data_IF_195014860229
#
_entry.id   IF_195014860229
#
_cell.length_a   1.000
_cell.length_b   1.000
_cell.length_c   1.000
_cell.angle_alpha   90.00
_cell.angle_beta   90.00
_cell.angle_gamma   90.00
#
_symmetry.space_group_name_H-M   'P 1'
#
loop_
_entity.id
_entity.type
_entity.pdbx_description
1 polymer ?
#
# COMPACT_ATOMS: atom_id res chain seq x y z
N UNK A 1 81.13 -4.08 -16.82
CA UNK A 1 81.51 -4.70 -15.73
C UNK A 1 80.84 -4.85 -14.18
N UNK A 2 80.21 -6.07 -14.09
CA UNK A 2 79.24 -6.36 -12.94
C UNK A 2 78.41 -6.05 -12.17
N UNK A 3 77.80 -6.15 -11.32
CA UNK A 3 77.10 -7.57 -10.80
C UNK A 3 75.90 -7.54 -9.99
N UNK A 4 74.94 -7.90 -10.16
CA UNK A 4 74.48 -8.75 -9.44
C UNK A 4 73.24 -8.09 -8.30
N UNK A 5 72.17 -8.55 -8.49
CA UNK A 5 70.45 -8.45 -7.50
C UNK A 5 71.06 -9.05 -6.26
N UNK A 6 70.40 -8.98 -5.28
CA UNK A 6 69.11 -9.44 -4.80
C UNK A 6 67.99 -8.52 -4.02
N UNK A 7 66.90 -8.87 -3.18
CA UNK A 7 66.20 -10.10 -3.20
C UNK A 7 64.68 -9.76 -2.91
N UNK A 8 63.65 -10.14 -3.39
CA UNK A 8 62.32 -10.25 -2.93
C UNK A 8 61.45 -9.72 -2.22
N UNK A 9 60.03 -8.81 -2.13
CA UNK A 9 58.98 -8.57 -1.50
C UNK A 9 58.01 -8.76 -2.00
N UNK A 10 57.41 -10.33 -2.10
CA UNK A 10 55.72 -9.76 -1.94
C UNK A 10 54.93 -8.89 -2.54
N UNK A 11 53.77 -9.12 -3.92
CA UNK A 11 52.72 -9.66 -3.33
C UNK A 11 51.07 -8.54 -3.26
N UNK A 12 50.05 -8.76 -3.78
CA UNK A 12 48.81 -7.80 -3.33
C UNK A 12 48.46 -7.09 -5.10
N UNK A 13 48.28 -7.90 -5.55
CA UNK A 13 46.59 -7.43 -5.93
C UNK A 13 45.67 -5.75 -5.94
N UNK A 14 45.41 -5.15 -6.54
CA UNK A 14 44.42 -4.68 -6.39
C UNK A 14 43.53 -4.70 -8.08
N UNK A 15 42.94 -5.46 -8.06
CA UNK A 15 41.69 -5.65 -9.41
C UNK A 15 40.77 -4.11 -9.25
N UNK A 16 40.90 -3.07 -9.46
CA UNK A 16 39.64 -2.17 -9.12
C UNK A 16 38.38 -2.78 -9.64
N UNK A 17 37.54 -3.31 -9.19
CA UNK A 17 36.92 -3.58 -9.76
C UNK A 17 35.65 -2.45 -9.18
N UNK A 18 35.32 -1.03 -9.61
CA UNK A 18 34.75 -0.22 -9.41
C UNK A 18 33.15 -0.94 -9.93
N UNK A 19 32.46 -1.38 -8.38
CA UNK A 19 31.33 -1.41 -8.27
C UNK A 19 30.92 0.22 -8.86
N UNK A 20 30.44 0.29 -9.92
CA UNK A 20 28.99 0.90 -10.51
C UNK A 20 28.12 0.62 -9.48
N UNK A 21 28.09 1.43 -8.35
CA UNK A 21 26.20 1.61 -7.56
C UNK A 21 25.75 2.27 -8.61
N UNK A 22 24.83 1.52 -9.35
CA UNK A 22 23.94 2.42 -9.53
C UNK A 22 22.71 2.87 -8.67
N UNK A 23 22.70 4.20 -8.78
CA UNK A 23 21.59 4.86 -7.84
C UNK A 23 20.60 4.24 -7.75
N UNK A 24 20.15 3.45 -6.87
CA UNK A 24 18.87 2.86 -7.11
C UNK A 24 17.63 4.29 -6.96
N UNK A 25 17.37 4.28 -7.89
CA UNK A 25 16.13 5.15 -7.79
C UNK A 25 15.18 5.11 -7.43
N UNK A 26 14.59 5.87 -6.03
CA UNK A 26 13.79 5.67 -5.46
C UNK A 26 12.50 5.47 -6.25
N UNK A 27 11.81 4.23 -6.14
CA UNK A 27 10.97 4.10 -6.82
C UNK A 27 9.67 5.08 -6.66
N UNK A 28 9.06 5.94 -6.86
CA UNK A 28 7.72 7.18 -7.27
C UNK A 28 7.10 6.38 -5.98
N UNK A 29 6.32 6.61 -5.43
CA UNK A 29 4.72 5.86 -4.89
C UNK A 29 3.60 5.70 -6.12
N UNK A 30 3.74 4.10 -6.05
CA UNK A 30 2.60 3.66 -6.96
C UNK A 30 1.55 2.58 -6.94
N UNK A 31 0.70 2.46 -7.08
CA UNK A 31 -0.21 1.36 -6.61
C UNK A 31 0.30 -0.05 -7.32
N UNK A 32 0.57 -1.18 -7.10
CA UNK A 32 1.16 -2.31 -8.13
C UNK A 32 -0.22 -2.26 -8.94
N UNK A 33 0.65 -2.62 -10.60
CA UNK A 33 -0.06 -2.61 -11.47
C UNK A 33 -1.33 -3.29 -12.07
N UNK A 34 -1.39 -4.81 -10.69
CA UNK A 34 -2.30 -5.98 -10.61
C UNK A 34 -3.14 -4.99 -9.86
N UNK A 35 -3.05 -4.29 -8.91
CA UNK A 35 -4.39 -3.82 -7.82
C UNK A 35 -4.60 -2.19 -8.79
N UNK A 36 -3.83 -1.67 -9.59
CA UNK A 36 -4.47 -0.69 -10.00
C UNK A 36 -5.25 -0.96 -11.21
N UNK A 37 -4.84 -1.97 -11.83
CA UNK A 37 -5.69 -2.79 -13.16
C UNK A 37 -7.15 -3.48 -12.20
N UNK A 38 -6.96 -4.16 -11.20
CA UNK A 38 -8.31 -4.73 -10.33
C UNK A 38 -9.50 -3.56 -9.74
N UNK A 39 -8.68 -1.67 -9.42
CA UNK A 39 -8.91 -0.94 -9.26
C UNK A 39 -10.14 0.09 -10.12
N UNK A 40 -9.75 -0.61 -11.44
CA UNK A 40 -10.42 0.11 -12.42
C UNK A 40 -11.36 -0.91 -12.99
N UNK A 41 -11.27 -2.56 -13.12
CA UNK A 41 -11.98 -3.47 -14.18
C UNK A 41 -12.57 -4.30 -13.23
N UNK A 42 -12.26 -4.33 -11.83
CA UNK A 42 -13.05 -5.49 -11.12
C UNK A 42 -14.76 -5.55 -11.11
N UNK A 43 -15.03 -6.73 -11.35
CA UNK A 43 -16.63 -6.85 -11.27
C UNK A 43 -17.34 -6.50 -10.09
N UNK A 44 -17.16 -6.77 -9.02
CA UNK A 44 -16.98 -6.06 -7.12
C UNK A 44 -16.22 -5.13 -6.89
N UNK A 45 -17.01 -4.05 -6.11
CA UNK A 45 -16.21 -3.31 -6.06
C UNK A 45 -16.76 -3.30 -4.26
N UNK A 46 -16.12 -3.71 -3.34
CA UNK A 46 -17.13 -3.48 -1.51
C UNK A 46 -16.28 -2.49 -0.92
N UNK A 47 -16.58 -1.63 -0.44
CA UNK A 47 -15.93 -0.28 0.43
C UNK A 47 -16.37 -0.67 2.02
N UNK A 48 -15.14 -1.28 2.89
CA UNK A 48 -15.20 -1.62 4.41
C UNK A 48 -14.80 -0.22 5.27
N UNK A 49 -15.81 0.24 6.22
CA UNK A 49 -15.19 0.58 7.47
C UNK A 49 -15.16 -0.34 8.29
N UNK A 50 -13.70 0.07 9.29
CA UNK A 50 -13.04 -0.93 9.72
C UNK A 50 -12.44 -0.19 11.51
N UNK A 51 -12.67 -0.82 12.49
CA UNK A 51 -11.98 -0.57 14.05
C UNK A 51 -10.87 -0.55 13.65
N UNK A 52 -10.20 0.43 13.95
CA UNK A 52 -8.31 0.86 14.24
C UNK A 52 -7.75 -0.06 15.11
N UNK A 53 -8.35 -0.60 16.50
CA UNK A 53 -8.22 -0.98 17.23
C UNK A 53 -7.88 -2.64 16.63
N UNK A 54 -6.39 -2.97 17.30
CA UNK A 54 -6.71 -4.70 17.37
C UNK A 54 -7.26 -5.06 18.37
N UNK A 55 -8.02 -5.88 18.02
CA UNK A 55 -8.62 -6.50 19.60
C UNK A 55 -8.18 -7.65 19.69
N UNK A 56 -8.09 -8.09 20.69
CA UNK A 56 -7.23 -9.11 21.80
C UNK A 56 -8.41 -10.73 21.56
N UNK A 57 -9.32 -10.62 20.61
CA UNK A 57 -9.83 -11.40 20.32
C UNK A 57 -10.29 -12.15 19.01
N UNK A 58 -10.02 -13.12 18.19
CA UNK A 58 -10.73 -12.73 16.84
C UNK A 58 -12.39 -12.89 16.83
N UNK A 59 -12.64 -12.24 15.59
CA UNK A 59 -13.77 -12.12 15.33
C UNK A 59 -14.16 -12.70 14.18
N UNK A 60 -15.25 -13.62 13.90
CA UNK A 60 -15.94 -14.05 13.23
C UNK A 60 -16.56 -13.83 12.43
N UNK A 61 -15.85 -12.43 11.97
CA UNK A 61 -15.76 -11.28 10.78
C UNK A 61 -14.80 -10.53 10.85
N UNK A 62 -13.74 -10.72 10.00
CA UNK A 62 -12.49 -9.63 10.31
C UNK A 62 -12.21 -9.51 8.96
N UNK A 63 -11.75 -8.25 8.56
CA UNK A 63 -11.34 -7.70 7.00
C UNK A 63 -9.61 -7.97 7.50
N UNK A 64 -9.21 -9.02 7.00
CA UNK A 64 -7.48 -9.06 7.16
C UNK A 64 -7.49 -9.28 8.56
N UNK A 65 -7.69 -9.25 9.57
CA UNK A 65 -7.48 -9.24 11.13
C UNK A 65 -8.20 -7.79 11.35
N UNK A 66 -8.85 -6.88 10.55
CA UNK A 66 -9.19 -5.89 11.41
C UNK A 66 -10.79 -6.02 11.77
N UNK A 67 -11.26 -5.91 12.59
CA UNK A 67 -13.07 -5.71 12.90
C UNK A 67 -13.64 -4.79 12.15
N UNK A 68 -14.76 -5.41 11.46
CA UNK A 68 -15.62 -4.44 10.25
C UNK A 68 -16.32 -4.13 11.51
N UNK A 69 -16.64 -2.65 10.93
CA UNK A 69 -17.94 -2.00 11.45
C UNK A 69 -19.31 -1.96 10.66
N UNK A 70 -18.61 -1.85 9.81
CA UNK A 70 -19.41 -2.23 8.30
C UNK A 70 -19.27 -2.50 6.76
N UNK A 71 -20.02 -2.17 5.81
CA UNK A 71 -19.58 -2.26 4.32
C UNK A 71 -20.78 -1.47 3.80
N UNK A 72 -20.02 -1.43 2.51
CA UNK A 72 -21.74 -1.17 1.15
C UNK A 72 -20.77 -1.47 -0.51
N UNK A 73 -21.69 -2.21 -1.18
CA UNK A 73 -21.29 -2.15 -1.98
C UNK A 73 -21.15 -0.79 -3.22
N UNK A 74 -20.40 -0.99 -4.10
CA UNK A 74 -20.30 0.42 -4.66
C UNK A 74 -20.46 -0.14 -6.53
N UNK A 75 -21.67 -0.40 -6.96
CA UNK A 75 -22.36 -0.67 -8.19
C UNK A 75 -21.96 1.18 -8.64
N UNK A 76 -22.38 2.39 -8.32
CA UNK A 76 -22.03 3.48 -9.36
C UNK A 76 -21.14 3.56 -9.28
N UNK A 77 -20.84 3.71 -10.92
CA UNK A 77 -19.42 3.70 -11.69
C UNK A 77 -19.49 5.12 -11.46
N UNK A 78 -19.51 6.09 -11.59
CA UNK A 78 -19.03 7.26 -11.07
C UNK A 78 -18.39 7.32 -8.95
N UNK A 79 -19.23 6.93 -8.42
CA UNK A 79 -19.10 7.11 -7.15
C UNK A 79 -17.28 6.03 -7.01
N UNK A 80 -17.82 4.63 -7.84
CA UNK A 80 -16.45 4.20 -7.41
C UNK A 80 -15.03 4.64 -8.50
N UNK A 81 -15.41 5.47 -9.65
CA UNK A 81 -14.55 6.01 -10.35
C UNK A 81 -13.87 7.60 -9.29
N UNK A 82 -14.84 7.87 -8.55
CA UNK A 82 -14.26 9.17 -8.12
C UNK A 82 -13.35 8.43 -6.66
N UNK A 83 -13.75 7.19 -5.87
CA UNK A 83 -12.68 6.35 -4.92
C UNK A 83 -11.57 6.27 -5.45
N UNK A 84 -11.17 5.20 -6.71
CA UNK A 84 -10.47 5.24 -7.61
C UNK A 84 -9.69 6.86 -7.85
N UNK A 85 -9.86 7.68 -8.18
CA UNK A 85 -9.19 8.53 -8.67
C UNK A 85 -8.84 9.30 -7.58
N UNK A 86 -9.64 9.81 -6.22
CA UNK A 86 -9.05 10.11 -5.41
C UNK A 86 -8.07 9.42 -4.58
N UNK A 87 -8.04 7.89 -4.43
CA UNK A 87 -6.70 7.40 -4.40
C UNK A 87 -5.57 7.49 -5.04
N UNK A 88 -5.52 7.61 -6.06
CA UNK A 88 -4.56 7.38 -7.48
C UNK A 88 -3.92 8.72 -7.03
N UNK A 89 -4.76 10.61 -6.75
CA UNK A 89 -4.35 11.22 -6.41
C UNK A 89 -3.38 11.37 -5.22
N UNK A 90 -4.07 10.59 -3.91
CA UNK A 90 -3.08 10.24 -2.70
C UNK A 90 -2.07 9.77 -2.62
N UNK A 91 -2.01 9.16 -3.77
CA UNK A 91 -0.73 8.31 -3.84
C UNK A 91 0.14 9.19 -4.86
N UNK A 92 0.02 10.02 -5.89
CA UNK A 92 0.44 11.10 -6.97
C UNK A 92 1.08 12.17 -5.81
N UNK A 93 0.23 12.50 -4.90
CA UNK A 93 0.27 13.78 -3.82
C UNK A 93 1.52 13.35 -2.72
N UNK A 94 2.07 12.24 -2.43
CA UNK A 94 3.01 11.80 -1.82
C UNK A 94 4.15 11.47 -2.21
N UNK A 95 4.62 13.02 -2.73
CA UNK A 95 5.79 13.05 -3.36
C UNK A 95 7.40 12.63 -2.78
N UNK A 96 7.29 12.91 -1.76
CA UNK A 96 8.01 13.09 -0.34
C UNK A 96 8.38 11.50 -0.02
N UNK A 97 7.87 10.38 -0.20
CA UNK A 97 7.57 9.25 0.55
C UNK A 97 7.17 9.41 1.88
N UNK A 98 6.24 10.03 2.24
CA UNK A 98 6.36 10.48 3.90
C UNK A 98 5.47 9.10 4.36
N UNK A 99 5.59 8.33 5.42
CA UNK A 99 4.86 7.50 6.08
C UNK A 99 4.81 7.45 7.51
N UNK A 100 3.97 7.40 8.10
CA UNK A 100 4.09 7.25 9.57
C UNK A 100 4.69 5.67 9.78
N UNK A 101 5.21 5.49 11.08
CA UNK A 101 5.46 3.87 11.73
C UNK A 101 3.91 3.46 12.70
N UNK A 102 3.41 4.12 12.61
CA UNK A 102 2.00 3.10 12.75
C UNK A 102 1.30 2.69 11.68
N UNK A 103 -0.04 1.54 12.19
CA UNK A 103 -0.80 1.15 11.03
C UNK A 103 -2.13 0.98 11.53
N UNK A 104 -2.98 1.73 11.73
CA UNK A 104 -4.61 2.02 12.50
C UNK A 104 -5.55 1.87 11.36
N UNK A 105 -5.59 1.29 10.42
CA UNK A 105 -6.42 1.37 9.59
C UNK A 105 -8.23 1.43 9.58
N UNK A 106 -8.56 2.07 8.97
CA UNK A 106 -10.16 2.87 9.00
C UNK A 106 -10.90 2.54 8.29
N UNK A 107 -10.07 2.14 6.98
CA UNK A 107 -11.19 1.61 5.77
C UNK A 107 -10.49 0.59 5.32
N UNK A 108 -11.02 -0.44 4.03
CA UNK A 108 -11.02 -1.34 3.26
C UNK A 108 -11.58 -1.54 2.14
N UNK A 109 -11.03 -1.44 0.82
CA UNK A 109 -11.85 -1.98 -0.03
C UNK A 109 -11.64 -3.53 -0.60
N UNK A 110 -12.53 -4.33 -1.13
CA UNK A 110 -12.18 -5.75 -1.38
C UNK A 110 -13.06 -5.87 -3.07
N UNK A 111 -12.05 -6.41 -3.62
CA UNK A 111 -12.31 -5.93 -5.27
C UNK A 111 -12.17 -7.32 -5.85
N UNK A 112 -12.91 -8.04 -6.73
CA UNK A 112 -13.25 -9.36 -7.60
C UNK A 112 -13.07 -8.94 -8.76
N UNK A 113 -10.94 -9.78 -8.99
CA UNK A 113 -10.82 -9.52 -11.20
C UNK A 113 -9.83 -10.76 -10.74
N UNK A 114 -10.18 -10.93 -12.27
CA UNK A 114 -9.35 -12.28 -12.69
C UNK A 114 -9.78 -13.61 -11.70
N UNK A 115 -11.01 -13.69 -11.01
CA UNK A 115 -11.06 -15.16 -10.12
C UNK A 115 -10.28 -14.75 -8.88
N UNK A 116 -9.93 -13.94 -8.82
CA UNK A 116 -8.75 -13.29 -7.38
C UNK A 116 -9.75 -12.59 -6.84
N UNK A 117 -9.54 -12.68 -5.26
CA UNK A 117 -10.05 -11.65 -4.18
C UNK A 117 -8.54 -10.94 -3.88
N UNK A 118 -8.76 -9.51 -3.96
CA UNK A 118 -7.97 -8.63 -3.90
C UNK A 118 -8.36 -7.88 -2.59
N UNK A 119 -7.80 -7.71 -1.32
CA UNK A 119 -7.80 -6.93 -0.21
C UNK A 119 -7.04 -6.13 -0.05
N UNK A 120 -7.39 -4.24 -0.31
CA UNK A 120 -6.89 -3.22 0.43
C UNK A 120 -7.03 -2.64 1.75
N UNK A 121 -6.47 -2.61 2.87
CA UNK A 121 -6.61 -2.37 3.92
C UNK A 121 -5.80 -0.68 4.11
N UNK A 122 -6.36 0.24 4.56
CA UNK A 122 -6.53 1.62 4.33
C UNK A 122 -6.04 2.53 5.34
N UNK A 123 -4.81 2.95 5.91
CA UNK A 123 -4.84 3.76 7.36
C UNK A 123 -4.38 4.96 6.04
N UNK A 124 -5.13 6.35 6.40
CA UNK A 124 -5.20 7.47 5.91
C UNK A 124 -4.55 8.60 6.85
N UNK A 125 -4.53 7.95 8.20
CA UNK A 125 -3.36 8.70 9.06
C UNK A 125 -2.00 8.06 8.99
N UNK A 126 -1.85 6.98 8.50
CA UNK A 126 -0.36 6.19 8.76
C UNK A 126 -0.02 6.37 7.13
N UNK A 127 -1.06 6.93 5.94
CA UNK A 127 -0.26 7.57 4.65
C UNK A 127 0.37 5.80 3.93
N UNK A 128 -0.28 4.72 4.43
CA UNK A 128 0.54 3.35 3.57
C UNK A 128 -1.55 2.63 3.57
N UNK A 129 -1.39 1.87 2.68
CA UNK A 129 -2.07 1.06 2.38
C UNK A 129 -1.36 -0.64 2.03
N UNK A 130 -1.86 -2.02 2.93
CA UNK A 130 -1.36 -3.34 2.46
C UNK A 130 -2.82 -3.84 1.91
N UNK A 131 -1.44 -4.75 1.11
CA UNK A 131 -2.70 -4.97 -0.22
C UNK A 131 -2.46 -6.73 0.02
N UNK A 132 -3.80 -7.41 -0.14
CA UNK A 132 -3.53 -8.83 0.05
C UNK A 132 -4.15 -9.52 -1.21
N UNK A 133 -3.98 -10.69 -1.55
CA UNK A 133 -4.20 -11.10 -3.00
C UNK A 133 -4.39 -12.94 -2.22
N UNK A 134 -5.59 -13.34 -2.30
CA UNK A 134 -6.69 -14.77 -2.12
C UNK A 134 -5.65 -14.67 -0.52
N UNK A 135 -5.67 -13.47 0.62
CA UNK A 135 -5.26 -13.69 1.62
C UNK A 135 -4.08 -13.34 1.99
N UNK A 136 -3.03 -13.55 0.61
CA UNK A 136 -1.73 -13.40 0.92
C UNK A 136 -1.22 -12.08 0.92
N UNK A 137 -0.42 -11.69 1.94
CA UNK A 137 -0.09 -10.40 1.78
C UNK A 137 1.28 -10.01 0.39
N UNK A 138 1.26 -8.74 -0.05
CA UNK A 138 1.74 -8.91 -1.22
C UNK A 138 2.32 -7.26 -1.04
N UNK A 139 3.00 -6.82 -1.87
CA UNK A 139 3.61 -5.15 -1.85
C UNK A 139 2.37 -4.33 -2.03
N UNK A 140 2.36 -3.66 -0.96
CA UNK A 140 1.48 -2.47 -0.52
C UNK A 140 2.00 -0.90 -1.05
N UNK A 141 1.62 0.03 -0.96
CA UNK A 141 1.46 0.97 -1.40
C UNK A 141 1.43 2.34 -0.53
N UNK A 142 2.12 3.71 -0.44
CA UNK A 142 2.01 4.82 0.31
C UNK A 142 1.40 5.89 -0.59
N UNK A 143 0.65 6.28 0.29
CA UNK A 143 -0.33 7.50 -0.08
C UNK A 143 -0.52 9.12 1.48
N UNK A 144 -1.23 10.14 0.99
CA UNK A 144 -1.45 10.60 1.36
C UNK A 144 -2.68 10.73 2.53
N UNK A 145 -3.16 11.90 2.91
CA UNK A 145 -4.52 11.21 3.80
C UNK A 145 -5.68 12.27 2.74
N UNK A 146 -5.67 12.66 1.38
CA UNK A 146 -6.71 13.97 0.92
C UNK A 146 -7.39 12.82 0.37
N UNK A 147 -7.59 11.42 -0.29
CA UNK A 147 -8.34 10.80 -0.10
C UNK A 147 -9.74 10.39 0.75
N UNK A 148 -9.59 10.51 1.62
CA UNK A 148 -10.38 10.23 3.48
C UNK A 148 -11.30 10.60 3.48
N UNK A 149 -11.62 11.68 2.94
CA UNK A 149 -12.93 12.64 2.69
C UNK A 149 -13.82 12.11 1.71
N UNK A 150 -13.45 11.77 0.87
CA UNK A 150 -14.28 11.19 -0.21
C UNK A 150 -14.49 9.73 -0.01
N UNK A 151 -14.02 8.40 0.50
CA UNK A 151 -14.17 7.61 1.40
C UNK A 151 -15.11 7.95 2.47
N UNK A 152 -15.47 8.81 3.40
CA UNK A 152 -15.82 8.74 4.26
C UNK A 152 -17.18 9.33 4.04
N UNK A 153 -17.07 10.02 2.96
CA UNK A 153 -19.12 10.44 2.33
C UNK A 153 -19.69 9.37 1.80
N UNK A 154 -18.65 8.54 1.15
CA UNK A 154 -19.60 6.81 0.63
C UNK A 154 -19.84 6.47 1.72
N UNK A 155 -19.33 5.97 2.82
CA UNK A 155 -19.52 5.17 3.59
C UNK A 155 -20.81 5.74 4.54
N UNK A 156 -20.57 7.42 4.29
CA UNK A 156 -21.91 8.43 5.43
C UNK A 156 -23.09 8.16 4.41
N UNK A 157 -23.08 8.17 2.86
CA UNK A 157 -23.71 8.67 2.08
C UNK A 157 -24.87 7.28 2.23
N UNK A 158 -24.19 5.76 2.42
CA UNK A 158 -24.25 4.44 2.10
C UNK A 158 -25.03 4.11 4.11
N UNK A 159 -25.15 5.30 4.60
CA UNK A 159 -25.28 4.96 6.38
C UNK A 159 -24.52 3.76 7.03
N UNK A 160 -23.47 3.41 6.69
CA UNK A 160 -22.06 3.18 7.07
C UNK A 160 -22.16 3.75 8.24
N UNK A 161 -21.87 2.72 9.51
CA UNK A 161 -20.75 3.62 11.00
C UNK A 161 -19.40 3.65 10.29
N UNK A 162 -19.17 4.84 11.01
CA UNK A 162 -17.56 5.47 10.88
C UNK A 162 -16.88 5.15 11.47
N UNK A 163 -15.28 4.75 11.26
CA UNK A 163 -14.73 4.77 12.18
C UNK A 163 -14.53 5.83 13.43
N UNK A 164 -14.02 5.24 14.78
CA UNK A 164 -13.59 6.26 15.97
C UNK A 164 -12.62 7.34 15.05
N UNK A 165 -12.47 8.74 15.60
CA UNK A 165 -11.05 9.19 15.38
C UNK A 165 -10.60 9.76 13.74
N UNK A 166 -11.73 10.13 13.10
CA UNK A 166 -11.71 10.92 12.50
C UNK A 166 -12.13 12.17 12.05
N UNK A 167 -12.02 13.02 13.05
CA UNK A 167 -12.12 14.93 13.49
C UNK A 167 -11.10 15.32 12.70
#
# INVERSE_FOLDING_TARGET
>A
MNRILPTLLAAFLMLVLGAVALPACAAEPKIPASVAKALQESKTFELYSLNPNVEDKPHDTNFQGWKILGKTSIDDAKTRASLVAALQKGVADNTDGIVAACFMPRHGIRLSHTGKTIDIVICFQCYSSKVFIDGKPTEGFIHTDSPRDTFNKVLKDAKVELPKGIE
#
